data_IF_713024782898
#
_entry.id   IF_713024782898
#
_cell.length_a   1.000
_cell.length_b   1.000
_cell.length_c   1.000
_cell.angle_alpha   90.00
_cell.angle_beta   90.00
_cell.angle_gamma   90.00
#
_symmetry.space_group_name_H-M   'P 1'
#
loop_
_entity.id
_entity.type
_entity.pdbx_description
1 polymer ?
#
# COMPACT_ATOMS: atom_id res chain seq x y z
N UNK A 1 33.81 -4.85 4.06
CA UNK A 1 33.57 -4.06 3.76
C UNK A 1 31.83 -3.95 4.19
N UNK A 2 31.01 -3.41 5.07
CA UNK A 2 29.75 -3.60 5.48
C UNK A 2 28.68 -3.10 4.39
N UNK A 3 28.43 -4.11 3.79
CA UNK A 3 27.38 -3.51 2.46
C UNK A 3 25.85 -3.26 3.17
N UNK A 4 26.10 -1.35 3.30
CA UNK A 4 24.97 -1.00 3.85
C UNK A 4 24.13 -0.94 2.52
N UNK A 5 22.72 -0.89 2.84
CA UNK A 5 21.53 -0.69 1.77
C UNK A 5 21.29 0.59 2.16
N UNK A 6 20.56 1.24 1.21
CA UNK A 6 19.68 2.49 1.62
C UNK A 6 18.02 2.05 2.05
N UNK A 7 17.52 2.52 2.63
CA UNK A 7 16.00 2.08 2.82
C UNK A 7 15.71 3.45 3.06
N UNK A 8 14.13 3.21 2.46
CA UNK A 8 13.55 4.35 2.39
C UNK A 8 12.03 4.47 2.78
N UNK A 9 11.34 5.42 3.97
CA UNK A 9 10.34 5.04 4.36
C UNK A 9 9.75 6.14 3.89
N UNK A 10 8.94 6.09 3.35
CA UNK A 10 7.70 7.18 3.51
C UNK A 10 6.37 7.18 4.08
N UNK A 11 5.62 7.98 4.80
CA UNK A 11 4.03 7.77 5.24
C UNK A 11 3.89 9.10 4.46
N UNK A 12 2.24 7.76 3.79
CA UNK A 12 1.26 8.55 2.83
C UNK A 12 0.27 8.55 3.17
N UNK A 13 -0.17 9.65 2.53
CA UNK A 13 -2.01 9.66 3.21
C UNK A 13 -2.69 10.50 1.98
N UNK A 14 -3.73 9.49 1.29
CA UNK A 14 -4.49 10.19 -0.25
C UNK A 14 -6.08 10.34 0.41
N UNK A 15 -6.61 11.69 -0.04
CA UNK A 15 -7.72 11.96 0.87
C UNK A 15 -8.83 11.36 -0.05
N UNK A 16 -10.08 11.48 0.50
CA UNK A 16 -11.36 11.77 -0.71
C UNK A 16 -11.77 13.20 -0.68
N UNK A 17 -12.38 13.37 -1.76
CA UNK A 17 -12.77 13.29 -2.89
C UNK A 17 -11.83 14.23 -4.50
N UNK A 18 -12.78 14.03 -5.55
CA UNK A 18 -12.52 13.56 -6.48
C UNK A 18 -11.44 13.56 -7.98
N UNK A 19 -10.63 14.60 -7.47
CA UNK A 19 -10.02 15.03 -8.46
C UNK A 19 -8.25 15.09 -8.29
N UNK A 20 -7.28 14.58 -6.85
CA UNK A 20 -6.98 13.68 -6.61
C UNK A 20 -6.85 12.30 -6.69
N UNK A 21 -6.95 11.55 -8.10
CA UNK A 21 -6.76 10.31 -8.08
C UNK A 21 -5.28 9.91 -8.15
N UNK A 22 -5.37 8.59 -7.32
CA UNK A 22 -3.66 7.80 -7.11
C UNK A 22 -2.74 8.19 -8.17
N UNK A 23 -2.30 9.26 -8.00
CA UNK A 23 -1.06 10.11 -9.02
C UNK A 23 -0.46 8.59 -9.39
N UNK A 24 -0.32 7.83 -10.14
CA UNK A 24 0.90 7.30 -11.20
C UNK A 24 2.07 7.63 -11.21
N UNK A 25 1.96 8.89 -11.41
CA UNK A 25 3.41 10.08 -11.34
C UNK A 25 4.14 10.10 -9.99
N UNK A 26 3.28 9.91 -9.30
CA UNK A 26 3.71 10.51 -8.06
C UNK A 26 4.39 9.12 -7.22
N UNK A 27 3.31 7.91 -7.29
CA UNK A 27 3.97 6.54 -6.97
C UNK A 27 5.41 6.35 -7.65
N UNK A 28 5.56 6.63 -8.97
CA UNK A 28 6.27 6.11 -10.17
C UNK A 28 8.12 6.79 -9.61
N UNK A 29 7.48 8.00 -8.95
CA UNK A 29 8.70 9.27 -8.43
C UNK A 29 9.61 8.68 -7.29
N UNK A 30 8.59 8.47 -6.29
CA UNK A 30 8.72 7.73 -5.06
C UNK A 30 9.39 6.34 -4.94
N UNK A 31 9.16 5.98 -5.96
CA UNK A 31 9.64 4.47 -6.71
C UNK A 31 10.78 4.56 -7.14
N UNK A 32 10.81 5.62 -7.79
CA UNK A 32 12.23 5.86 -8.36
C UNK A 32 13.51 6.30 -7.35
N UNK A 33 13.56 6.37 -6.17
CA UNK A 33 14.76 6.47 -5.19
C UNK A 33 15.35 5.88 -5.44
N UNK A 34 17.01 5.80 -4.99
CA UNK A 34 17.60 4.85 -5.20
C UNK A 34 17.30 4.03 -3.62
N UNK A 35 18.03 2.66 -3.42
CA UNK A 35 17.78 1.94 -2.43
C UNK A 35 16.42 1.09 -2.30
N UNK A 36 16.22 0.58 -1.08
CA UNK A 36 14.65 0.05 -1.13
C UNK A 36 13.76 0.97 -0.86
N UNK A 37 12.40 1.12 -1.32
CA UNK A 37 11.80 1.88 -0.69
C UNK A 37 10.36 1.39 -0.37
N UNK A 38 9.40 1.67 1.08
CA UNK A 38 8.99 1.52 1.77
C UNK A 38 7.74 2.16 1.95
N UNK A 39 6.55 2.55 1.30
CA UNK A 39 5.62 3.46 1.84
C UNK A 39 4.62 2.89 2.09
N UNK A 40 3.77 3.73 3.34
CA UNK A 40 3.35 3.35 3.87
C UNK A 40 1.78 4.61 5.01
N UNK A 41 0.77 3.86 4.33
CA UNK A 41 -0.40 4.73 5.29
C UNK A 41 -1.77 4.82 4.68
N UNK A 42 -2.70 5.35 4.92
CA UNK A 42 -3.87 5.57 3.99
C UNK A 42 -4.24 6.00 2.66
N UNK A 43 -4.03 4.56 1.39
CA UNK A 43 -4.34 4.97 0.14
C UNK A 43 -5.83 5.43 -0.58
N UNK A 44 -6.52 5.17 0.53
CA UNK A 44 -8.06 4.97 0.37
C UNK A 44 -8.48 3.89 -0.76
N UNK A 45 -7.25 2.91 -0.90
CA UNK A 45 -7.42 1.86 -2.22
C UNK A 45 -8.26 0.41 -1.62
N UNK A 46 -9.18 0.25 -2.26
CA UNK A 46 -9.88 -1.23 -1.86
C UNK A 46 -9.65 -1.45 -2.65
N UNK A 47 -9.13 -3.08 -2.78
CA UNK A 47 -9.41 -4.08 -3.20
C UNK A 47 -9.46 -5.35 -2.96
N UNK A 48 -10.64 -6.66 -3.50
CA UNK A 48 -11.05 -7.61 -2.63
C UNK A 48 -9.56 -8.65 -2.61
N UNK A 49 -8.49 -8.01 -3.55
CA UNK A 49 -7.23 -9.14 -3.35
C UNK A 49 -6.41 -8.35 -2.31
N UNK A 50 -6.86 -7.48 -1.43
CA UNK A 50 -6.56 -7.39 0.00
C UNK A 50 -7.79 -7.42 0.82
N UNK A 51 -8.41 -8.28 0.92
CA UNK A 51 -9.66 -8.58 2.02
C UNK A 51 -10.64 -7.25 1.85
N UNK A 52 -10.50 -5.97 1.37
CA UNK A 52 -11.48 -5.22 1.34
C UNK A 52 -12.87 -5.43 1.15
N UNK A 53 -14.34 -4.94 1.28
CA UNK A 53 -15.58 -5.23 1.01
C UNK A 53 -15.58 -5.52 -0.49
N UNK A 54 -15.22 -4.25 -1.15
CA UNK A 54 -15.15 -4.36 -2.57
C UNK A 54 -13.85 -3.23 -3.43
N UNK A 55 -13.95 -3.67 -4.45
CA UNK A 55 -13.23 -2.99 -5.12
C UNK A 55 -13.19 -1.51 -5.54
N UNK A 56 -12.43 -0.90 -5.27
CA UNK A 56 -12.98 0.75 -5.82
C UNK A 56 -11.83 0.96 -7.03
N UNK A 57 -12.08 2.59 -7.57
CA UNK A 57 -11.48 2.77 -9.01
C UNK A 57 -9.84 2.91 -8.54
N UNK A 58 -9.74 3.17 -7.38
CA UNK A 58 -7.90 3.22 -6.77
C UNK A 58 -7.47 2.06 -6.54
N UNK A 59 -8.45 1.01 -6.24
CA UNK A 59 -7.68 -0.42 -5.95
C UNK A 59 -7.50 -0.50 -6.98
N UNK A 60 -8.16 -0.79 -8.70
CA UNK A 60 -7.68 -1.26 -9.53
C UNK A 60 -6.39 -0.51 -10.45
N UNK A 61 -6.19 0.82 -10.22
CA UNK A 61 -5.09 1.53 -10.62
C UNK A 61 -4.29 1.47 -9.89
N UNK A 62 -4.17 0.91 -8.51
CA UNK A 62 -2.90 0.17 -7.76
C UNK A 62 -2.26 -0.89 -8.37
N UNK A 63 -3.29 -2.03 -8.18
CA UNK A 63 -3.11 -3.19 -9.13
C UNK A 63 -2.07 -3.18 -10.40
N UNK A 64 -2.71 -2.35 -11.42
CA UNK A 64 -2.16 -2.39 -12.62
C UNK A 64 -1.02 -1.53 -12.40
N UNK A 65 -0.68 -0.32 -11.48
CA UNK A 65 0.47 -0.03 -11.21
C UNK A 65 1.60 -1.15 -10.61
N UNK A 66 1.05 -1.97 -9.66
CA UNK A 66 2.42 -2.99 -8.91
C UNK A 66 1.96 -3.80 -10.31
N UNK A 67 1.58 -3.98 -11.03
CA UNK A 67 2.27 -5.17 -12.26
C UNK A 67 3.23 -4.29 -12.67
N UNK A 68 2.72 -3.30 -13.52
CA UNK A 68 3.50 -2.64 -14.61
C UNK A 68 5.00 -1.72 -13.98
N UNK A 69 4.92 -1.36 -12.98
CA UNK A 69 6.49 -0.79 -11.88
C UNK A 69 6.88 -2.04 -11.03
N UNK A 70 6.12 -3.32 -10.77
CA UNK A 70 6.98 -4.22 -9.62
C UNK A 70 7.20 -4.21 -8.69
N UNK A 71 6.19 -3.39 -8.25
CA UNK A 71 6.34 -3.43 -6.26
C UNK A 71 5.45 -4.04 -5.85
N UNK A 72 5.21 -4.62 -4.80
CA UNK A 72 4.19 -5.43 -3.83
C UNK A 72 3.72 -4.65 -3.36
N UNK A 73 2.20 -4.87 -3.05
CA UNK A 73 1.46 -4.37 -2.20
C UNK A 73 0.76 -5.66 -1.01
N UNK A 74 1.55 -4.88 0.05
CA UNK A 74 1.43 -5.64 1.92
C UNK A 74 0.48 -5.04 2.34
N UNK A 75 -0.48 -5.59 2.45
CA UNK A 75 -1.93 -4.99 3.19
C UNK A 75 -1.71 -5.79 4.65
N UNK A 76 -2.00 -5.44 5.64
CA UNK A 76 -2.22 -6.14 6.87
C UNK A 76 -3.39 -6.73 6.87
N UNK A 77 -2.66 -7.90 8.30
CA UNK A 77 -3.92 -8.95 8.33
C UNK A 77 -5.20 -8.93 9.19
N UNK A 78 -5.44 -7.67 9.34
CA UNK A 78 -7.12 -6.85 9.94
C UNK A 78 -7.12 -6.33 9.22
N UNK A 79 -8.07 -5.70 9.63
CA UNK A 79 -8.76 -4.29 9.18
C UNK A 79 -8.54 -2.84 9.88
N UNK A 80 -8.07 -1.72 9.10
CA UNK A 80 -7.57 -0.80 9.57
C UNK A 80 -8.37 0.45 9.78
N UNK A 81 -9.92 0.18 8.87
CA UNK A 81 -10.86 1.35 9.08
C UNK A 81 -12.11 0.73 9.80
N UNK A 82 -12.45 1.38 10.95
CA UNK A 82 -13.98 0.83 11.46
C UNK A 82 -15.23 1.88 11.10
N UNK A 83 -15.83 1.76 10.65
CA UNK A 83 -17.31 2.63 10.43
C UNK A 83 -17.76 2.79 11.98
N UNK A 84 -17.94 4.15 12.54
CA UNK A 84 -18.99 4.35 13.43
C UNK A 84 -20.48 3.38 13.91
N UNK A 85 -20.42 3.60 12.56
CA UNK A 85 -21.73 2.01 12.76
C UNK A 85 -21.44 1.08 12.40
N UNK A 86 -21.85 0.06 13.50
CA UNK A 86 -21.14 -1.27 13.66
C UNK A 86 -22.03 -2.41 12.45
N UNK A 87 -23.06 -1.84 12.15
CA UNK A 87 -23.46 -2.27 10.80
C UNK A 87 -22.64 -2.57 9.48
N UNK A 88 -21.71 -1.50 9.31
CA UNK A 88 -20.31 -1.97 8.01
C UNK A 88 -19.56 -2.38 8.72
N UNK A 89 -19.22 -3.27 7.79
CA UNK A 89 -18.28 -4.39 7.49
C UNK A 89 -16.65 -3.52 7.42
N UNK A 90 -15.81 -3.49 8.43
CA UNK A 90 -14.32 -3.13 8.75
C UNK A 90 -13.98 -3.10 7.18
N UNK A 91 -13.08 -2.13 6.71
CA UNK A 91 -12.34 -2.18 5.74
C UNK A 91 -10.97 -1.98 6.12
N UNK A 92 -9.99 -2.48 4.93
CA UNK A 92 -8.47 -2.04 4.92
C UNK A 92 -8.02 -0.34 4.06
N UNK A 93 -7.39 0.24 4.55
CA UNK A 93 -7.48 1.49 4.11
C UNK A 93 -5.81 1.55 4.09
N UNK A 94 -5.49 1.56 5.24
CA UNK A 94 -4.01 1.60 5.48
C UNK A 94 -3.27 0.16 4.95
N UNK A 95 -2.31 0.85 4.17
CA UNK A 95 -1.24 -0.70 3.33
C UNK A 95 0.09 0.01 3.30
N UNK A 96 1.09 -1.23 3.19
CA UNK A 96 2.48 -0.78 2.69
C UNK A 96 2.10 -1.21 1.29
N UNK A 97 3.30 -0.30 0.53
CA UNK A 97 3.84 -0.96 -0.75
C UNK A 97 4.95 -0.82 -0.87
N UNK A 98 6.12 -1.49 -1.36
CA UNK A 98 7.24 -2.32 -1.10
C UNK A 98 7.97 -2.31 -2.54
N UNK A 99 9.49 -1.83 -2.75
CA UNK A 99 10.03 -1.73 -4.12
C UNK A 99 11.20 -2.11 -3.71
N UNK A 100 11.90 -3.15 -4.28
CA UNK A 100 13.23 -3.15 -4.12
C UNK A 100 13.55 -3.81 -2.54
N UNK A 101 12.53 -4.39 -1.70
CA UNK A 101 12.74 -4.96 -0.13
C UNK A 101 12.62 -6.40 -0.36
N UNK A 102 13.88 -6.98 -0.02
CA UNK A 102 13.82 -8.11 0.09
C UNK A 102 13.29 -8.88 1.55
N UNK A 103 11.58 -8.93 1.71
CA UNK A 103 11.53 -9.38 2.91
C UNK A 103 11.39 -10.67 3.08
N UNK A 104 11.26 -11.71 3.88
CA UNK A 104 11.24 -12.83 4.19
C UNK A 104 10.07 -12.88 5.73
N UNK A 105 8.94 -13.08 4.61
CA UNK A 105 7.55 -12.74 5.29
C UNK A 105 6.85 -14.03 6.18
N UNK A 106 7.96 -15.06 5.71
CA UNK A 106 7.49 -16.12 6.80
C UNK A 106 7.92 -16.25 8.03
N UNK A 107 8.64 -15.33 8.58
CA UNK A 107 9.46 -14.86 9.92
C UNK A 107 7.94 -13.74 10.72
N UNK A 108 7.29 -13.17 10.06
CA UNK A 108 6.39 -12.61 10.80
C UNK A 108 5.02 -13.43 11.08
N UNK A 109 5.35 -14.24 12.48
CA UNK A 109 4.53 -14.90 13.36
C UNK A 109 3.63 -13.40 14.26
N UNK A 110 2.17 -14.10 14.01
CA UNK A 110 0.64 -13.49 14.32
C UNK A 110 1.05 -13.27 16.18
N UNK A 111 1.19 -12.53 16.25
CA UNK A 111 0.92 -11.94 17.72
C UNK A 111 -0.94 -12.55 17.69
#
# INVERSE_FOLDING_TARGET
MTDHGILILVSVYLPLPPKKELLRSYLEALFALEGAVILSGDFNSKSTNWNCNYTNSNGRKMEVLAEDIHFNIVPPRSPTHYHNNDNYRPDILDIALMKEVALKLSCIETL
#
